data_IF_203450041372
#
_entry.id   IF_203450041372
#
_cell.length_a   1.000
_cell.length_b   1.000
_cell.length_c   1.000
_cell.angle_alpha   90.00
_cell.angle_beta   90.00
_cell.angle_gamma   90.00
#
_symmetry.space_group_name_H-M   'P 1'
#
loop_
_entity.id
_entity.type
_entity.pdbx_description
1 polymer ?
#
# COMPACT_ATOMS: atom_id res chain seq x y z
N UNK A 1 -9.96 -13.54 9.31
CA UNK A 1 -10.39 -12.50 8.59
C UNK A 1 -11.64 -12.95 8.28
N UNK A 2 -11.76 -13.84 6.58
CA UNK A 2 -12.42 -14.13 6.02
C UNK A 2 -14.21 -14.18 6.57
N UNK A 3 -13.83 -15.01 7.93
CA UNK A 3 -14.77 -15.71 8.44
C UNK A 3 -15.69 -14.00 9.61
N UNK A 4 -14.89 -13.41 9.77
CA UNK A 4 -15.90 -11.63 10.00
C UNK A 4 -16.26 -11.54 9.07
N UNK A 5 -15.89 -11.31 7.87
CA UNK A 5 -16.71 -10.51 6.39
C UNK A 5 -17.48 -11.67 5.65
N UNK A 6 -17.75 -13.12 5.66
CA UNK A 6 -18.20 -14.06 5.03
C UNK A 6 -19.23 -15.00 5.95
N UNK A 7 -18.31 -15.29 6.63
CA UNK A 7 -18.80 -16.28 8.21
C UNK A 7 -20.27 -15.95 8.82
N UNK A 8 -20.35 -17.01 9.37
CA UNK A 8 -21.89 -17.04 10.34
C UNK A 8 -22.05 -15.75 11.58
N UNK A 9 -20.82 -15.10 11.54
CA UNK A 9 -21.04 -14.00 12.73
C UNK A 9 -20.38 -12.77 12.36
N UNK A 10 -21.08 -12.07 11.40
CA UNK A 10 -20.68 -10.68 10.67
C UNK A 10 -20.64 -9.74 11.51
N UNK A 11 -19.65 -9.23 11.57
CA UNK A 11 -19.78 -8.15 12.78
C UNK A 11 -18.68 -6.90 11.94
N UNK A 12 -19.32 -5.69 11.52
CA UNK A 12 -18.63 -4.80 11.02
C UNK A 12 -17.76 -3.94 12.03
N UNK A 13 -18.05 -3.75 12.94
CA UNK A 13 -17.05 -2.98 14.14
C UNK A 13 -16.11 -3.99 14.57
N UNK A 14 -15.85 -5.23 14.61
CA UNK A 14 -15.13 -5.93 14.84
C UNK A 14 -13.77 -5.80 13.59
N UNK A 15 -14.27 -5.82 12.67
CA UNK A 15 -13.66 -5.75 10.84
C UNK A 15 -12.71 -3.99 11.46
N UNK A 16 -13.45 -3.36 11.37
CA UNK A 16 -13.21 -1.93 11.81
C UNK A 16 -11.75 -2.09 12.87
N UNK A 17 -12.25 -2.72 13.84
CA UNK A 17 -11.50 -2.74 15.04
C UNK A 17 -9.96 -3.31 14.73
N UNK A 18 -10.07 -4.57 14.07
CA UNK A 18 -9.13 -5.17 13.35
C UNK A 18 -8.35 -4.24 12.19
N UNK A 19 -8.98 -3.70 11.45
CA UNK A 19 -8.16 -2.71 10.38
C UNK A 19 -7.48 -1.97 11.02
N UNK A 20 -7.90 -1.03 12.25
CA UNK A 20 -7.11 -0.45 13.25
C UNK A 20 -6.36 -0.96 13.69
N UNK A 21 -5.99 -2.16 14.33
CA UNK A 21 -4.63 -3.14 14.48
C UNK A 21 -4.04 -2.64 13.54
N UNK A 22 -4.60 -3.49 12.69
CA UNK A 22 -3.68 -3.51 11.45
C UNK A 22 -2.47 -2.47 10.29
N UNK A 23 -3.20 -1.41 10.80
CA UNK A 23 -3.17 0.13 10.99
C UNK A 23 -1.62 0.50 11.57
N UNK A 24 -1.90 -0.14 12.70
CA UNK A 24 -1.22 0.37 14.08
C UNK A 24 0.16 -0.89 14.05
N UNK A 25 -0.32 -1.64 13.66
CA UNK A 25 0.89 -2.87 13.68
C UNK A 25 2.05 -2.32 12.37
N UNK A 26 1.40 -2.17 11.35
CA UNK A 26 1.75 -1.63 9.86
C UNK A 26 2.93 -0.70 10.50
N UNK A 27 2.33 0.26 10.77
CA UNK A 27 2.91 1.63 11.14
C UNK A 27 4.32 1.27 11.92
N UNK A 28 3.83 0.53 13.46
CA UNK A 28 5.37 0.20 13.97
C UNK A 28 6.33 -0.51 13.42
N UNK A 29 6.05 -1.67 12.43
CA UNK A 29 6.78 -2.57 12.04
C UNK A 29 7.33 -1.48 10.47
N UNK A 30 6.88 -0.61 9.97
CA UNK A 30 7.28 0.51 8.97
C UNK A 30 8.29 1.50 9.95
N UNK A 31 8.33 1.86 10.82
CA UNK A 31 9.27 2.39 11.64
C UNK A 31 10.48 1.80 12.12
N UNK A 32 10.47 0.28 12.45
CA UNK A 32 11.57 -0.13 12.90
C UNK A 32 12.38 -0.93 11.38
N UNK A 33 11.11 -1.23 10.51
CA UNK A 33 12.18 -1.60 9.29
C UNK A 33 12.83 0.00 8.77
N UNK A 34 11.91 0.57 8.49
CA UNK A 34 12.61 2.05 8.03
C UNK A 34 13.45 2.82 8.88
N UNK A 35 13.91 2.61 9.99
CA UNK A 35 14.81 3.22 10.47
C UNK A 35 16.37 1.71 10.57
N UNK A 36 16.12 0.47 10.64
CA UNK A 36 17.22 -0.38 10.80
C UNK A 36 17.93 -0.11 9.61
N UNK A 37 17.05 -0.38 8.53
CA UNK A 37 17.62 -0.02 6.79
C UNK A 37 18.79 1.00 6.91
N UNK A 38 17.97 2.49 6.61
CA UNK A 38 18.44 3.86 6.61
C UNK A 38 19.90 3.72 7.73
N UNK A 39 20.11 3.20 9.33
CA UNK A 39 20.71 3.53 10.25
C UNK A 39 22.42 2.55 9.54
N UNK A 40 21.92 1.38 9.21
CA UNK A 40 22.93 0.46 8.51
C UNK A 40 23.78 1.30 7.19
N UNK A 41 23.15 1.48 6.36
CA UNK A 41 23.46 2.59 5.22
C UNK A 41 24.33 3.95 5.43
N UNK A 42 23.38 4.12 6.75
CA UNK A 42 24.01 5.69 7.32
C UNK A 42 25.29 5.28 7.80
N UNK A 43 25.05 4.53 9.22
CA UNK A 43 26.44 4.27 9.22
C UNK A 43 27.62 3.12 9.25
N UNK A 44 27.52 2.27 8.30
CA UNK A 44 28.50 1.30 7.84
C UNK A 44 28.51 1.58 6.29
N UNK A 45 28.62 2.84 5.52
CA UNK A 45 28.43 2.57 3.53
C UNK A 45 29.53 2.26 3.40
N UNK A 46 30.81 1.86 3.47
CA UNK A 46 31.83 0.82 3.08
C UNK A 46 31.61 -0.56 2.97
N UNK A 47 30.40 -1.34 3.74
CA UNK A 47 30.36 -2.79 3.67
C UNK A 47 29.61 -2.97 2.26
N UNK A 48 28.98 -1.74 1.69
CA UNK A 48 28.29 -1.73 0.58
C UNK A 48 29.04 -1.20 -1.09
N UNK A 49 29.78 -0.40 -0.41
CA UNK A 49 30.92 -0.09 -1.74
C UNK A 49 31.80 1.08 -1.06
N UNK A 50 32.95 1.05 -2.08
CA UNK A 50 34.48 2.03 -1.63
C UNK A 50 34.32 3.03 -2.42
N UNK A 51 33.28 3.75 -2.91
CA UNK A 51 33.68 4.88 -3.88
C UNK A 51 32.33 5.92 -3.09
N UNK A 52 33.13 7.08 -2.97
CA UNK A 52 32.51 8.34 -2.06
C UNK A 52 31.33 9.07 -2.94
N UNK A 53 31.64 8.80 -4.28
CA UNK A 53 30.05 9.33 -5.50
C UNK A 53 28.99 8.66 -4.87
N UNK A 54 29.37 7.11 -5.23
CA UNK A 54 27.99 6.66 -4.21
C UNK A 54 27.57 6.34 -2.59
N UNK A 55 28.12 6.56 -2.17
CA UNK A 55 27.87 7.27 -0.94
C UNK A 55 27.49 8.47 -0.79
N UNK A 56 27.69 9.24 -1.33
CA UNK A 56 26.94 11.07 -0.99
C UNK A 56 25.54 10.87 -2.07
N UNK A 57 25.22 9.75 -3.06
CA UNK A 57 24.11 9.96 -3.84
C UNK A 57 23.11 8.59 -3.01
N UNK A 58 23.40 8.05 -2.20
CA UNK A 58 23.02 6.75 -1.08
C UNK A 58 22.39 7.80 0.18
N UNK A 59 23.38 8.79 0.50
CA UNK A 59 22.77 8.98 1.54
C UNK A 59 22.14 10.73 1.29
N UNK A 60 22.14 11.28 -0.09
CA UNK A 60 20.36 11.96 -1.12
C UNK A 60 19.16 11.31 -0.06
N UNK A 61 19.28 10.13 -0.92
CA UNK A 61 18.09 9.56 -1.43
C UNK A 61 17.47 8.40 0.04
N UNK A 62 18.11 8.51 1.08
CA UNK A 62 17.73 8.25 2.42
C UNK A 62 16.78 8.42 3.31
N UNK A 63 16.21 9.67 3.14
CA UNK A 63 14.72 10.36 3.71
C UNK A 63 14.18 9.69 2.86
N UNK A 64 14.12 9.74 1.26
CA UNK A 64 13.06 9.01 0.92
C UNK A 64 12.98 7.51 0.75
N UNK A 65 13.89 6.86 1.03
CA UNK A 65 13.97 5.46 1.37
C UNK A 65 13.20 5.24 2.83
N UNK A 66 13.39 6.03 4.12
CA UNK A 66 12.52 5.85 4.64
C UNK A 66 11.12 5.80 4.05
N UNK A 67 10.86 7.26 4.03
CA UNK A 67 9.61 7.51 3.44
C UNK A 67 8.88 6.09 2.75
N UNK A 68 9.62 6.09 1.84
CA UNK A 68 9.06 4.50 1.33
C UNK A 68 9.05 3.34 1.75
N UNK A 69 9.56 2.92 2.89
CA UNK A 69 10.07 1.98 3.54
C UNK A 69 8.87 1.74 4.49
N UNK A 70 8.63 2.97 5.31
CA UNK A 70 7.57 3.23 6.49
C UNK A 70 5.93 2.77 5.76
N UNK A 71 5.63 2.81 5.17
CA UNK A 71 4.40 2.64 3.92
C UNK A 71 4.28 1.46 3.66
N UNK A 72 5.21 0.64 3.69
CA UNK A 72 5.35 -0.34 2.64
C UNK A 72 4.34 -1.43 3.60
N UNK A 73 4.78 -1.85 4.82
CA UNK A 73 3.93 -2.72 5.40
C UNK A 73 2.67 -2.68 5.86
N UNK A 74 2.51 -0.91 5.62
CA UNK A 74 0.58 -0.84 5.91
C UNK A 74 0.08 -1.42 4.68
N UNK A 75 0.71 -0.54 3.58
CA UNK A 75 -0.18 -1.37 2.07
C UNK A 75 0.07 -2.64 2.01
N UNK A 76 1.01 -3.29 2.26
CA UNK A 76 1.01 -4.93 1.72
C UNK A 76 -0.20 -5.59 2.52
N UNK A 77 -0.55 -5.24 3.97
CA UNK A 77 -1.12 -5.81 4.90
C UNK A 77 -2.29 -5.44 4.68
N UNK A 78 -2.75 -3.77 3.92
CA UNK A 78 -4.18 -3.71 3.40
C UNK A 78 -4.76 -4.32 2.30
N UNK A 79 -4.33 -4.33 1.43
CA UNK A 79 -4.06 -4.94 0.28
C UNK A 79 -4.12 -6.48 0.00
N UNK A 80 -3.45 -7.45 1.49
CA UNK A 80 -3.89 -8.63 1.70
C UNK A 80 -5.23 -8.54 2.07
N UNK A 81 -6.00 -7.82 2.96
CA UNK A 81 -6.84 -7.81 3.42
C UNK A 81 -7.92 -7.21 2.55
N UNK A 82 -7.91 -6.43 1.38
CA UNK A 82 -8.99 -6.54 0.00
C UNK A 82 -8.64 -7.81 -0.73
N UNK A 83 -7.74 -8.56 -0.97
CA UNK A 83 -7.61 -9.50 -1.69
C UNK A 83 -8.55 -11.00 -0.46
N UNK A 84 -8.10 -10.99 0.63
CA UNK A 84 -9.14 -11.91 1.62
C UNK A 84 -10.52 -11.56 1.21
N UNK A 85 -10.86 -10.55 1.05
CA UNK A 85 -12.21 -9.61 1.24
C UNK A 85 -12.92 -9.83 -0.31
N UNK A 86 -11.73 -10.63 -0.99
CA UNK A 86 -12.29 -11.29 -2.85
C UNK A 86 -12.81 -9.87 -3.50
N UNK A 87 -12.44 -8.59 -3.25
CA UNK A 87 -12.66 -7.28 -3.93
C UNK A 87 -11.75 -7.32 -4.65
N UNK A 88 -11.22 -8.60 -5.76
CA UNK A 88 -10.34 -8.83 -6.71
C UNK A 88 -10.87 -7.65 -7.84
N UNK A 89 -11.67 -7.35 -8.23
CA UNK A 89 -12.42 -6.87 -9.56
C UNK A 89 -11.35 -4.99 -9.25
N UNK A 90 -11.55 -4.82 -8.02
CA UNK A 90 -11.31 -3.42 -7.67
C UNK A 90 -9.67 -3.28 -7.75
N UNK A 91 -8.74 -4.47 -7.07
CA UNK A 91 -7.71 -4.64 -7.04
C UNK A 91 -6.98 -4.64 -8.31
N UNK A 92 -7.84 -5.52 -9.49
CA UNK A 92 -7.39 -5.64 -10.66
C UNK A 92 -7.32 -4.77 -11.33
N UNK A 93 -8.53 -3.81 -11.48
CA UNK A 93 -8.60 -1.95 -12.10
C UNK A 93 -8.01 -1.28 -11.61
N UNK A 94 -7.96 -0.85 -10.18
CA UNK A 94 -7.06 0.39 -9.55
C UNK A 94 -5.38 0.36 -10.06
N UNK A 95 -5.25 -0.60 -8.92
CA UNK A 95 -3.63 -1.00 -9.15
C UNK A 95 -3.06 -1.37 -10.21
N UNK A 96 -3.71 -2.20 -11.38
CA UNK A 96 -3.05 -2.62 -12.58
C UNK A 96 -3.29 -0.75 -13.40
N UNK A 97 -4.49 -0.80 -13.95
CA UNK A 97 -4.86 -0.02 -14.69
C UNK A 97 -5.01 1.63 -14.84
N UNK A 98 -4.40 1.49 -13.41
CA UNK A 98 -4.31 3.32 -13.38
C UNK A 98 -2.97 3.49 -12.42
N UNK A 99 -1.97 2.87 -11.50
CA UNK A 99 -1.18 2.73 -11.11
C UNK A 99 -0.20 2.17 -11.93
N UNK A 100 0.13 1.46 -12.31
CA UNK A 100 1.10 0.80 -13.36
C UNK A 100 1.20 2.21 -14.38
N UNK A 101 0.19 2.54 -15.41
CA UNK A 101 0.63 3.19 -16.60
C UNK A 101 1.08 4.66 -15.48
N UNK A 102 0.81 5.61 -14.66
CA UNK A 102 0.90 6.57 -14.40
C UNK A 102 2.46 6.48 -13.85
N UNK A 103 2.55 5.23 -13.17
CA UNK A 103 4.13 5.02 -12.47
C UNK A 103 5.28 4.79 -13.83
N UNK A 104 4.77 4.68 -15.40
CA UNK A 104 5.53 4.24 -16.49
C UNK A 104 5.66 5.74 -17.06
N UNK A 105 4.45 6.71 -16.63
CA UNK A 105 4.54 8.22 -17.36
C UNK A 105 5.68 9.18 -16.42
N UNK A 106 5.62 8.91 -14.91
CA UNK A 106 6.26 9.86 -14.08
C UNK A 106 7.67 9.22 -13.79
N UNK A 107 8.03 8.00 -14.39
CA UNK A 107 9.46 7.82 -15.15
C UNK A 107 9.63 8.37 -16.21
N UNK A 108 9.08 8.26 -16.95
CA UNK A 108 9.65 9.41 -18.50
C UNK A 108 9.67 10.49 -18.32
N UNK A 109 8.67 11.18 -17.29
CA UNK A 109 8.79 12.50 -17.18
C UNK A 109 9.94 12.67 -16.23
N UNK A 110 10.40 11.80 -15.14
CA UNK A 110 11.72 12.18 -14.66
C UNK A 110 13.03 12.05 -15.30
N UNK A 111 12.96 11.56 -16.36
CA UNK A 111 14.07 10.59 -17.14
C UNK A 111 14.11 11.40 -18.12
N UNK A 112 13.11 12.46 -18.78
CA UNK A 112 13.00 13.81 -19.72
C UNK A 112 13.80 15.07 -19.43
N UNK A 113 13.41 15.31 -17.94
CA UNK A 113 13.91 15.82 -17.25
C UNK A 113 15.22 16.36 -16.47
N UNK A 114 15.80 15.23 -16.33
CA UNK A 114 17.52 14.92 -16.00
C UNK A 114 17.68 15.22 -14.27
N UNK A 115 16.53 14.46 -13.52
CA UNK A 115 15.95 14.82 -11.93
C UNK A 115 17.11 13.97 -11.40
N UNK A 116 18.05 13.11 -12.01
CA UNK A 116 18.79 11.80 -12.01
C UNK A 116 17.74 11.03 -10.87
N UNK A 117 19.03 9.77 -9.51
CA UNK A 117 18.55 9.71 -8.89
C UNK A 117 17.26 9.64 -7.91
N UNK A 118 17.75 11.23 -7.14
CA UNK A 118 16.21 11.78 -6.22
C UNK A 118 15.17 11.85 -6.66
N UNK A 119 15.14 12.09 -8.18
CA UNK A 119 13.75 12.19 -8.81
C UNK A 119 12.74 10.56 -8.79
N UNK A 120 13.91 9.48 -9.40
CA UNK A 120 13.01 8.46 -9.38
C UNK A 120 12.52 8.25 -7.85
N UNK A 121 13.17 7.86 -7.09
CA UNK A 121 12.91 7.88 -5.70
C UNK A 121 11.98 8.56 -5.08
N UNK A 122 11.34 9.87 -5.82
CA UNK A 122 10.81 10.88 -5.28
C UNK A 122 9.34 10.29 -6.07
N UNK A 123 9.44 9.57 -7.17
CA UNK A 123 8.78 8.96 -7.78
C UNK A 123 7.63 7.73 -7.17
N UNK A 124 8.88 6.89 -6.81
CA UNK A 124 8.60 5.48 -6.26
C UNK A 124 7.83 5.90 -4.74
N UNK A 125 8.36 7.25 -3.94
CA UNK A 125 7.66 7.13 -2.84
C UNK A 125 6.77 7.83 -2.79
N UNK A 126 6.05 8.88 -3.99
CA UNK A 126 4.84 9.14 -4.07
C UNK A 126 4.35 8.26 -4.72
N UNK A 127 4.49 6.84 -5.68
CA UNK A 127 3.38 5.71 -5.58
C UNK A 127 3.00 5.15 -4.69
N UNK A 128 4.23 5.01 -4.01
CA UNK A 128 3.94 3.46 -2.78
C UNK A 128 2.79 4.33 -1.45
N UNK A 129 2.77 6.10 -1.38
CA UNK A 129 1.91 6.35 -0.77
C UNK A 129 0.68 6.88 -1.51
N UNK A 130 0.28 6.43 -2.73
CA UNK A 130 -0.50 6.39 -3.23
C UNK A 130 -1.82 5.28 -3.27
N UNK A 131 -0.73 4.41 -3.59
CA UNK A 131 -1.30 3.07 -3.37
C UNK A 131 -2.21 2.23 -1.73
N UNK A 132 -1.02 3.14 -0.95
CA UNK A 132 -1.65 3.51 0.64
C UNK A 132 -2.73 4.39 0.96
N UNK A 133 -2.76 5.11 0.10
CA UNK A 133 -4.79 6.03 0.62
C UNK A 133 -5.66 5.26 -0.29
N UNK A 134 -5.39 4.84 -1.67
CA UNK A 134 -6.62 4.46 -2.17
C UNK A 134 -6.74 3.12 -2.20
N UNK A 135 -6.38 2.55 -1.17
CA UNK A 135 -6.05 0.98 -0.65
C UNK A 135 -7.00 1.47 0.87
N UNK A 136 -6.60 2.71 1.45
CA UNK A 136 -7.35 2.71 2.81
C UNK A 136 -8.83 3.38 2.74
N UNK A 137 -8.77 4.44 1.59
CA UNK A 137 -10.21 5.13 0.85
C UNK A 137 -10.80 4.47 0.54
N UNK A 138 -10.86 2.67 -0.12
CA UNK A 138 -11.50 2.07 -0.18
C UNK A 138 -12.05 1.30 0.48
N UNK A 139 -11.11 0.71 2.04
CA UNK A 139 -11.42 -0.33 3.03
C UNK A 139 -12.30 1.12 3.41
N UNK A 140 -12.36 2.21 3.67
CA UNK A 140 -12.85 3.76 4.64
C UNK A 140 -14.66 4.08 3.87
N UNK A 141 -14.42 3.90 2.71
CA UNK A 141 -15.77 4.09 1.84
C UNK A 141 -16.76 3.37 2.16
N UNK A 142 -18.20 3.65 2.51
CA UNK A 142 -19.49 4.05 2.57
C UNK A 142 -20.03 3.19 1.78
N UNK A 143 -19.71 2.32 0.29
CA UNK A 143 -19.95 1.10 -0.09
C UNK A 143 -18.72 0.19 -0.10
N UNK A 144 -17.86 0.42 0.70
CA UNK A 144 -17.10 -0.76 0.92
C UNK A 144 -17.40 -2.05 1.86
N UNK A 145 -16.71 -2.74 1.60
CA UNK A 145 -17.13 -4.05 2.26
C UNK A 145 -17.70 -4.16 3.52
N UNK A 146 -17.03 -3.41 4.43
CA UNK A 146 -17.13 -2.54 5.87
C UNK A 146 -18.63 -1.91 6.14
N UNK A 147 -19.13 -1.33 5.15
CA UNK A 147 -20.21 -0.37 5.46
C UNK A 147 -21.40 -0.90 4.56
N UNK A 148 -21.21 -1.97 3.68
CA UNK A 148 -22.61 -2.62 3.03
C UNK A 148 -23.35 -3.06 4.37
N UNK A 149 -24.33 -2.32 4.27
CA UNK A 149 -25.52 -2.89 4.92
C UNK A 149 -26.16 -3.68 4.11
N UNK A 150 -26.95 -4.80 4.88
CA UNK A 150 -27.29 -6.46 4.49
C UNK A 150 -28.48 -6.01 3.35
N UNK A 151 -28.90 -5.21 3.37
CA UNK A 151 -30.18 -5.20 2.24
C UNK A 151 -30.23 -5.87 0.65
N UNK A 152 -29.13 -5.94 0.40
CA UNK A 152 -28.66 -5.65 -1.36
C UNK A 152 -28.08 -7.01 -1.72
N UNK A 153 -27.35 -7.53 -1.02
CA UNK A 153 -26.82 -8.98 -1.33
C UNK A 153 -27.49 -10.56 -0.88
N UNK A 154 -29.36 -9.88 -0.60
CA UNK A 154 -30.52 -11.04 -0.61
C UNK A 154 -31.18 -10.51 -1.62
N UNK A 155 -30.86 -10.11 -2.89
CA UNK A 155 -31.84 -11.18 -3.79
C UNK A 155 -30.89 -12.00 -4.26
N UNK A 156 -31.55 -13.16 -3.75
CA UNK A 156 -31.90 -14.47 -4.50
C UNK A 156 -32.68 -14.50 -5.74
N UNK A 157 -31.88 -14.63 -6.88
CA UNK A 157 -32.43 -14.63 -8.28
C UNK A 157 -33.69 -15.00 -8.10
N UNK A 158 -34.58 -14.67 -8.55
CA UNK A 158 -35.75 -15.00 -8.70
C UNK A 158 -36.11 -16.29 -9.50
N UNK A 159 -36.05 -17.51 -8.77
CA UNK A 159 -35.83 -18.90 -9.56
C UNK A 159 -37.09 -18.49 -10.50
N UNK A 160 -36.91 -18.69 -11.74
CA UNK A 160 -37.71 -18.58 -12.92
C UNK A 160 -38.75 -19.71 -12.69
N UNK A 161 -40.06 -19.58 -11.70
CA UNK A 161 -41.19 -20.19 -12.07
C UNK A 161 -42.34 -20.05 -12.60
N UNK A 162 -42.14 -20.13 -14.27
CA UNK A 162 -43.51 -20.14 -15.11
C UNK A 162 -42.49 -20.64 -16.25
#
# INVERSE_FOLDING_TARGET
MPEFLYGTERSSEKARMLLKSLVIIGAILGVLLASVGPFIAWRFPYIFTSDLKVIQEMHKVLILFFAALFVTPCTHSLEGTLLAGRDLKYTCSNLYALIFPSNCFCWQLVSSRGYGLPGCWCALGAFQWARFFLALQRLLSPEGILNSDPAVLYKPEEVKAA
#
